data_IF_291784382474
#
_entry.id   IF_291784382474
#
_cell.length_a   1.000
_cell.length_b   1.000
_cell.length_c   1.000
_cell.angle_alpha   90.00
_cell.angle_beta   90.00
_cell.angle_gamma   90.00
#
_symmetry.space_group_name_H-M   'P 1'
#
loop_
_entity.id
_entity.type
_entity.pdbx_description
1 polymer ?
#
# COMPACT_ATOMS: atom_id res chain seq x y z
N UNK A 1 15.71 0.82 -4.13
CA UNK A 1 15.45 2.11 -4.39
C UNK A 1 15.08 3.40 -3.58
N UNK A 2 15.36 4.39 -3.17
CA UNK A 2 15.43 5.33 -2.28
C UNK A 2 13.66 6.41 -2.18
N UNK A 3 12.75 5.87 -1.46
CA UNK A 3 11.64 6.44 -1.58
C UNK A 3 12.19 7.88 -1.18
N UNK A 4 11.96 9.29 -1.94
CA UNK A 4 12.33 9.90 -1.08
C UNK A 4 11.07 10.82 -1.03
N UNK A 5 10.04 10.93 0.38
CA UNK A 5 9.22 11.40 0.99
C UNK A 5 9.17 13.06 1.27
N UNK A 6 8.53 13.45 0.32
CA UNK A 6 8.56 15.19 0.82
C UNK A 6 7.55 15.34 1.90
N UNK A 7 7.77 16.49 2.98
CA UNK A 7 7.55 15.96 4.30
C UNK A 7 5.79 16.32 4.16
N UNK A 8 4.80 16.56 3.33
CA UNK A 8 4.07 16.34 2.81
C UNK A 8 3.19 14.85 2.89
N UNK A 9 3.61 14.26 2.55
CA UNK A 9 3.13 12.71 2.34
C UNK A 9 3.83 11.54 3.44
N UNK A 10 2.83 11.57 4.09
CA UNK A 10 2.99 9.12 4.80
C UNK A 10 3.56 8.34 3.84
N UNK A 11 4.51 7.61 3.94
CA UNK A 11 4.79 6.63 3.31
C UNK A 11 4.16 5.36 4.03
N UNK A 12 3.41 4.78 2.85
CA UNK A 12 3.02 3.39 3.01
C UNK A 12 3.69 2.12 2.50
N UNK A 13 4.64 1.55 3.05
CA UNK A 13 4.46 0.40 2.76
C UNK A 13 3.27 -1.30 2.88
N UNK A 14 3.68 -2.56 2.29
CA UNK A 14 3.25 -3.18 2.17
C UNK A 14 3.00 -4.04 3.75
N UNK A 15 1.75 -4.25 4.38
CA UNK A 15 1.73 -4.73 5.71
C UNK A 15 3.12 -6.03 6.23
N UNK A 16 3.14 -6.61 5.21
CA UNK A 16 4.16 -7.90 5.53
C UNK A 16 5.80 -7.25 5.11
N UNK A 17 6.08 -5.88 4.97
CA UNK A 17 7.18 -5.16 5.23
C UNK A 17 8.01 -5.68 6.05
N UNK A 18 7.61 -6.37 7.64
CA UNK A 18 8.19 -6.32 8.62
C UNK A 18 8.45 -8.01 9.33
N UNK A 19 7.54 -8.94 7.99
CA UNK A 19 7.35 -10.18 8.60
C UNK A 19 8.70 -10.99 8.18
N UNK A 20 9.25 -10.65 7.49
CA UNK A 20 10.64 -11.66 6.83
C UNK A 20 11.91 -11.11 6.88
N UNK A 21 12.96 -11.78 6.29
CA UNK A 21 14.17 -10.81 6.72
C UNK A 21 14.37 -10.38 4.74
N UNK A 22 13.62 -10.77 4.22
CA UNK A 22 13.17 -10.88 2.58
C UNK A 22 12.00 -11.70 2.53
N UNK A 23 11.13 -10.59 1.78
CA UNK A 23 11.38 -10.12 0.50
C UNK A 23 11.05 -8.17 0.25
N UNK A 24 11.86 -7.54 -0.64
CA UNK A 24 11.97 -6.23 -0.99
C UNK A 24 10.34 -6.13 -0.86
N UNK A 25 10.19 -4.87 0.09
CA UNK A 25 8.70 -4.81 -0.02
C UNK A 25 8.70 -4.02 -1.57
N UNK A 26 8.05 -4.32 -2.80
CA UNK A 26 7.93 -3.81 -3.92
C UNK A 26 6.99 -2.61 -4.51
N UNK A 27 5.79 -2.83 -3.73
CA UNK A 27 5.00 -1.43 -3.64
C UNK A 27 5.36 -0.62 -2.40
N UNK A 28 5.17 0.66 -3.00
CA UNK A 28 5.21 2.01 -1.98
C UNK A 28 3.84 2.94 -2.67
N UNK A 29 3.26 2.99 -0.98
CA UNK A 29 2.04 4.53 -1.23
C UNK A 29 2.18 5.14 -0.48
N UNK A 30 2.00 6.46 -1.26
CA UNK A 30 2.52 7.61 -0.62
C UNK A 30 0.83 8.74 -0.18
N UNK A 31 0.25 8.55 0.84
CA UNK A 31 -0.66 9.43 1.32
C UNK A 31 -0.57 10.95 1.30
N UNK A 32 -1.05 11.95 1.43
CA UNK A 32 -1.04 12.95 1.01
C UNK A 32 -1.66 13.24 2.95
N UNK A 33 -0.71 14.25 3.42
CA UNK A 33 -0.81 14.84 5.34
C UNK A 33 -2.30 15.75 5.35
N UNK A 34 -2.72 16.35 3.90
CA UNK A 34 -3.71 16.92 3.78
C UNK A 34 -4.93 16.34 4.18
N UNK A 35 -5.11 14.75 4.02
CA UNK A 35 -6.25 14.21 3.99
C UNK A 35 -6.33 13.87 5.40
N UNK A 36 -7.43 13.78 5.73
CA UNK A 36 -7.98 13.60 7.22
C UNK A 36 -7.31 11.93 7.78
N UNK A 37 -6.33 12.11 8.23
CA UNK A 37 -6.28 11.22 9.33
C UNK A 37 -7.51 9.83 9.74
N UNK A 38 -8.35 10.21 9.50
CA UNK A 38 -9.50 9.56 10.32
C UNK A 38 -10.70 9.23 9.28
N UNK A 39 -10.06 9.52 8.09
CA UNK A 39 -10.92 9.08 6.52
C UNK A 39 -10.18 8.12 5.85
N UNK A 40 -9.06 7.35 5.92
CA UNK A 40 -8.49 6.54 5.43
C UNK A 40 -7.38 5.29 6.52
N UNK A 41 -7.83 4.34 6.09
CA UNK A 41 -6.88 3.31 6.64
C UNK A 41 -6.29 2.33 5.54
N UNK A 42 -4.57 1.95 6.53
CA UNK A 42 -4.36 0.57 5.52
C UNK A 42 -5.09 -0.68 6.24
N UNK A 43 -5.11 -1.45 5.24
CA UNK A 43 -5.59 -2.77 5.11
C UNK A 43 -4.60 -3.88 5.05
N UNK A 44 -4.60 -4.92 6.14
CA UNK A 44 -4.00 -5.89 5.89
C UNK A 44 -4.03 -7.00 4.37
N UNK A 45 -3.28 -7.09 3.87
CA UNK A 45 -2.83 -7.98 2.69
C UNK A 45 -1.73 -8.93 2.42
N UNK A 46 -1.96 -10.71 2.36
CA UNK A 46 -0.76 -11.06 2.29
C UNK A 46 0.24 -11.12 1.04
N UNK A 47 0.52 -9.68 1.15
CA UNK A 47 1.97 -9.86 -0.51
C UNK A 47 2.62 -8.74 -0.22
N UNK A 48 4.35 -9.03 -0.09
CA UNK A 48 4.79 -7.64 -0.32
C UNK A 48 4.70 -6.99 -1.74
N UNK A 49 3.54 -7.32 -2.96
CA UNK A 49 3.58 -6.51 -3.79
C UNK A 49 2.22 -5.34 -3.68
N UNK A 50 2.24 -5.96 -2.78
CA UNK A 50 0.51 -5.14 -2.60
C UNK A 50 0.32 -4.06 -1.27
N UNK A 51 0.06 -2.89 -1.48
CA UNK A 51 -0.32 -1.68 -0.73
C UNK A 51 -1.72 -1.76 -0.61
N UNK A 52 -2.64 -2.06 0.54
CA UNK A 52 -4.35 -1.89 0.21
C UNK A 52 -4.47 -0.58 1.17
N UNK A 53 -5.41 0.24 0.71
CA UNK A 53 -5.93 1.46 1.82
C UNK A 53 -7.33 1.22 1.43
N UNK A 54 -7.99 1.92 2.23
CA UNK A 54 -10.03 2.19 2.18
C UNK A 54 -9.70 3.84 2.61
N UNK A 55 -10.29 4.38 2.11
CA UNK A 55 -10.91 5.18 2.18
C UNK A 55 -12.54 5.58 2.87
N UNK A 56 -12.58 6.69 3.58
CA UNK A 56 -13.85 6.47 4.13
C UNK A 56 -14.57 8.01 3.78
N UNK A 57 -15.50 8.39 3.10
CA UNK A 57 -16.31 9.40 2.90
C UNK A 57 -17.71 9.83 3.07
N UNK A 58 -18.18 10.42 2.21
CA UNK A 58 -19.69 10.85 1.99
C UNK A 58 -20.16 9.69 1.14
N UNK A 59 -19.14 9.02 0.44
CA UNK A 59 -19.69 7.64 -0.86
C UNK A 59 -19.24 6.41 -0.13
N UNK A 60 -19.41 6.57 1.25
CA UNK A 60 -19.01 5.48 1.63
C UNK A 60 -17.67 4.96 1.94
N UNK A 61 -17.37 3.49 1.14
CA UNK A 61 -15.74 3.07 1.27
C UNK A 61 -15.55 2.91 0.34
N UNK A 62 -14.34 3.39 -0.56
CA UNK A 62 -13.20 3.26 -1.70
C UNK A 62 -12.14 2.71 -1.21
N UNK A 63 -12.10 1.47 -1.63
CA UNK A 63 -10.67 0.66 -1.16
C UNK A 63 -10.08 0.38 -2.57
N UNK A 64 -8.53 0.86 -2.66
CA UNK A 64 -7.41 1.41 -3.17
C UNK A 64 -6.60 0.14 -2.82
N UNK A 65 -6.15 -0.61 -3.94
CA UNK A 65 -5.03 -1.62 -4.00
C UNK A 65 -4.25 -1.00 -5.41
N UNK A 66 -2.79 -0.58 -4.67
CA UNK A 66 -1.66 -0.17 -5.12
C UNK A 66 -1.04 -1.80 -5.66
N UNK A 67 -0.77 -2.39 -6.62
CA UNK A 67 -0.33 -3.61 -7.01
C UNK A 67 1.10 -3.59 -8.33
N UNK A 68 2.12 -3.57 -7.21
CA UNK A 68 3.19 -3.96 -7.90
C UNK A 68 3.27 -5.40 -8.60
N UNK A 69 2.97 -5.19 -10.29
CA UNK A 69 3.48 -6.09 -11.05
C UNK A 69 5.05 -6.32 -12.07
N UNK A 70 5.90 -7.49 -11.16
CA UNK A 70 7.08 -7.55 -12.49
C UNK A 70 6.91 -8.38 -13.27
N UNK A 71 6.06 -8.51 -14.23
CA UNK A 71 5.56 -9.08 -15.34
C UNK A 71 6.35 -10.38 -15.71
N UNK A 72 7.12 -10.68 -14.31
CA UNK A 72 7.53 -12.18 -14.44
C UNK A 72 7.05 -12.97 -13.79
N UNK A 73 6.71 -12.71 -12.40
CA UNK A 73 5.78 -13.26 -11.33
C UNK A 73 4.12 -13.51 -11.75
N UNK A 74 3.47 -14.64 -11.32
CA UNK A 74 1.77 -14.29 -11.32
C UNK A 74 1.03 -14.24 -9.79
N UNK A 75 1.61 -14.61 -8.72
CA UNK A 75 1.73 -14.70 -7.60
C UNK A 75 0.71 -13.65 -7.20
N UNK A 76 0.64 -12.84 -7.18
CA UNK A 76 -0.29 -11.71 -6.71
C UNK A 76 -1.78 -11.45 -7.20
N UNK A 77 -1.42 -12.34 -8.80
CA UNK A 77 -2.93 -12.25 -9.45
C UNK A 77 -3.99 -13.45 -8.48
N UNK A 78 -3.12 -14.03 -7.80
CA UNK A 78 -4.07 -15.66 -7.15
C UNK A 78 -4.71 -14.85 -5.99
N UNK A 79 -4.31 -14.26 -5.47
CA UNK A 79 -4.50 -12.99 -4.29
C UNK A 79 -5.82 -12.47 -4.48
N UNK A 80 -6.02 -12.10 -5.62
CA UNK A 80 -6.93 -10.66 -5.89
C UNK A 80 -8.06 -10.95 -6.40
#
# INVERSE_FOLDING_TARGET
GNTDSSSSFSVLFPTTHYDTPTPISCSVLLISKSLNSNSWQQLPFPSPDVTVIQLQGPFKHCTIFNVYNDCTHHDTKKLL
#
